data_IF_223991294269
#
_entry.id   IF_223991294269
#
_cell.length_a   1.000
_cell.length_b   1.000
_cell.length_c   1.000
_cell.angle_alpha   90.00
_cell.angle_beta   90.00
_cell.angle_gamma   90.00
#
_symmetry.space_group_name_H-M   'P 1'
#
loop_
_entity.id
_entity.type
_entity.pdbx_description
1 polymer ?
#
# COMPACT_ATOMS: atom_id res chain seq x y z
N UNK A 1 2.79 -5.01 0.97
CA UNK A 1 3.61 -4.28 2.21
C UNK A 1 3.47 -3.09 1.55
N UNK A 2 4.62 -2.71 0.50
CA UNK A 2 5.03 -1.18 0.00
C UNK A 2 3.33 -0.10 -0.19
N UNK A 3 2.79 -0.76 -1.10
CA UNK A 3 1.42 0.06 -1.16
C UNK A 3 0.78 0.17 0.03
N UNK A 4 0.62 -0.47 1.18
CA UNK A 4 0.24 -0.47 2.96
C UNK A 4 1.19 0.83 3.29
N UNK A 5 2.50 0.61 3.57
CA UNK A 5 3.45 1.95 3.34
C UNK A 5 2.74 3.15 3.50
N UNK A 6 2.76 2.88 1.58
CA UNK A 6 2.58 4.23 0.58
C UNK A 6 1.21 4.73 1.28
N UNK A 7 0.21 4.16 1.51
CA UNK A 7 -1.45 4.36 2.28
C UNK A 7 -1.41 5.00 3.14
N UNK A 8 -0.37 4.54 4.35
CA UNK A 8 -0.11 4.90 5.27
C UNK A 8 0.65 6.74 5.65
N UNK A 9 1.48 6.43 4.55
CA UNK A 9 2.85 7.70 4.70
C UNK A 9 1.65 8.93 4.13
N UNK A 10 0.94 8.51 3.02
CA UNK A 10 0.01 9.81 2.51
C UNK A 10 -1.67 9.99 3.28
N UNK A 11 -1.83 9.16 4.11
CA UNK A 11 -2.61 9.51 5.49
C UNK A 11 -2.35 10.26 6.39
N UNK A 12 -0.97 10.17 6.87
CA UNK A 12 -0.53 11.19 7.94
C UNK A 12 0.23 12.30 7.50
N UNK A 13 -0.06 12.65 5.95
CA UNK A 13 -0.01 14.41 5.32
C UNK A 13 -0.97 14.74 4.65
N UNK A 14 -2.16 14.01 4.32
CA UNK A 14 -3.50 14.68 4.10
C UNK A 14 -3.77 16.07 4.31
N UNK A 15 -3.61 16.14 5.91
CA UNK A 15 -3.81 18.14 6.07
C UNK A 15 -2.61 18.62 5.56
N UNK A 16 -1.49 18.06 5.40
CA UNK A 16 -0.14 18.90 5.30
C UNK A 16 0.24 18.83 3.25
N UNK A 17 -0.29 17.81 3.01
CA UNK A 17 -0.50 17.95 1.73
C UNK A 17 0.61 18.44 1.12
N UNK A 18 2.23 17.47 1.61
CA UNK A 18 3.42 18.11 1.53
C UNK A 18 4.36 16.59 1.32
N UNK A 19 5.16 16.25 0.53
CA UNK A 19 5.99 14.87 0.53
C UNK A 19 6.63 15.01 1.73
N UNK A 20 7.94 16.20 1.67
CA UNK A 20 9.07 16.28 2.53
C UNK A 20 8.08 17.21 3.45
N UNK A 21 8.08 16.91 4.80
CA UNK A 21 7.63 18.50 5.85
C UNK A 21 8.84 18.34 6.80
N UNK A 22 9.61 19.49 6.97
CA UNK A 22 11.28 20.18 7.29
C UNK A 22 10.37 21.05 8.25
N UNK A 23 9.37 21.63 8.32
CA UNK A 23 8.72 22.74 9.01
C UNK A 23 8.49 21.71 10.27
N UNK A 24 8.80 22.43 11.90
CA UNK A 24 8.75 21.66 13.40
C UNK A 24 6.95 22.06 13.85
N UNK A 25 6.69 22.90 13.09
CA UNK A 25 4.80 22.71 13.28
C UNK A 25 4.12 21.56 12.84
N UNK A 26 4.53 21.56 11.48
CA UNK A 26 3.67 20.72 10.48
C UNK A 26 4.33 19.20 10.81
N UNK A 27 5.46 19.10 11.35
CA UNK A 27 5.75 17.88 11.85
C UNK A 27 5.12 17.38 13.10
N UNK A 28 4.83 18.23 14.15
CA UNK A 28 4.10 17.76 15.35
C UNK A 28 3.00 17.18 14.62
N UNK A 29 2.25 18.20 13.85
CA UNK A 29 0.33 17.36 13.42
C UNK A 29 0.79 16.33 12.40
N UNK A 30 1.67 16.27 11.40
CA UNK A 30 1.81 14.45 10.86
C UNK A 30 1.62 13.24 12.63
N UNK A 31 2.76 13.66 13.30
CA UNK A 31 2.39 13.04 14.69
C UNK A 31 1.28 12.91 14.67
N UNK A 32 0.84 13.86 15.53
CA UNK A 32 -0.58 13.40 15.99
C UNK A 32 -1.71 12.97 15.37
N UNK A 33 -1.41 12.90 13.78
CA UNK A 33 -2.10 12.35 12.84
C UNK A 33 -1.96 10.86 12.92
N UNK A 34 -0.42 10.66 12.67
CA UNK A 34 0.00 9.02 12.44
C UNK A 34 -0.49 8.50 14.27
N UNK A 35 -0.27 9.38 15.67
CA UNK A 35 -1.07 8.54 16.50
C UNK A 35 -2.58 8.29 16.33
N UNK A 36 -3.10 8.85 16.26
CA UNK A 36 -4.86 9.13 15.68
C UNK A 36 -4.52 7.74 15.51
N UNK A 37 -4.32 7.74 13.99
CA UNK A 37 -4.32 6.44 12.93
C UNK A 37 -4.05 5.09 13.35
N UNK A 38 -2.93 5.28 14.23
CA UNK A 38 -2.20 3.70 14.32
C UNK A 38 -2.99 3.29 15.91
N UNK A 39 -3.91 4.42 16.63
CA UNK A 39 -4.72 3.95 17.58
C UNK A 39 -5.92 3.71 16.97
N UNK A 40 -6.70 3.84 15.76
CA UNK A 40 -8.10 3.59 14.99
C UNK A 40 -7.43 2.29 14.47
N UNK A 41 -6.57 2.14 14.12
CA UNK A 41 -6.35 0.70 13.61
C UNK A 41 -6.20 -0.80 14.77
N UNK A 42 -5.32 -0.18 15.87
CA UNK A 42 -5.59 -1.24 17.22
C UNK A 42 -7.13 -1.39 17.65
N UNK A 43 -7.71 0.04 17.81
CA UNK A 43 -9.01 -0.04 17.97
C UNK A 43 -9.87 -0.77 17.41
N UNK A 44 -9.98 -0.93 16.17
CA UNK A 44 -11.10 -0.89 15.14
C UNK A 44 -10.91 -2.33 14.06
N UNK A 45 -9.38 -2.42 14.22
CA UNK A 45 -9.11 -3.79 13.42
C UNK A 45 -7.84 -4.93 14.54
N UNK A 46 -7.94 -4.51 15.36
CA UNK A 46 -6.44 -5.19 16.18
C UNK A 46 -5.80 -5.68 15.43
N UNK A 47 -5.22 -4.58 14.83
CA UNK A 47 -3.59 -4.32 14.24
C UNK A 47 -3.09 -3.26 14.97
N UNK A 48 -1.40 -3.77 14.22
CA UNK A 48 -0.37 -2.62 15.13
C UNK A 48 0.09 -2.39 14.20
N UNK A 49 0.27 -1.37 13.53
CA UNK A 49 0.71 -0.94 12.44
C UNK A 49 2.14 0.54 12.19
N UNK A 50 2.66 0.73 11.63
CA UNK A 50 3.73 1.38 11.41
C UNK A 50 4.58 1.91 12.87
N UNK A 51 4.67 0.64 13.39
CA UNK A 51 6.12 0.28 14.88
C UNK A 51 7.52 0.15 14.63
N UNK A 52 7.94 0.42 15.16
CA UNK A 52 9.34 -0.56 15.20
C UNK A 52 9.31 -1.42 15.66
N UNK A 53 9.64 -3.14 15.74
CA UNK A 53 9.92 -4.15 16.25
C UNK A 53 10.89 -4.24 17.79
N UNK A 54 10.59 -4.94 18.28
CA UNK A 54 11.80 -5.25 19.65
C UNK A 54 13.00 -5.85 18.85
N UNK A 55 14.16 -5.25 19.04
CA UNK A 55 15.19 -5.30 18.45
C UNK A 55 15.73 -4.59 17.82
N UNK A 56 14.72 -3.27 17.25
CA UNK A 56 14.95 -2.50 15.88
C UNK A 56 15.63 -2.62 14.78
N UNK A 57 15.12 -3.66 14.18
CA UNK A 57 15.14 -4.47 12.98
C UNK A 57 13.64 -4.37 12.69
N UNK A 58 13.26 -3.38 11.32
CA UNK A 58 12.01 -3.97 10.89
C UNK A 58 10.99 -3.12 11.67
N UNK A 59 9.69 -3.09 10.91
CA UNK A 59 8.43 -2.32 11.13
C UNK A 59 7.50 -3.64 11.34
N UNK A 60 6.49 -3.27 11.91
CA UNK A 60 5.13 -3.97 12.76
C UNK A 60 4.42 -3.84 11.31
N UNK A 61 5.09 -3.64 10.23
CA UNK A 61 4.28 -3.71 8.71
C UNK A 61 4.64 -4.97 8.08
N UNK A 62 4.05 -6.05 8.45
CA UNK A 62 4.46 -7.20 7.89
C UNK A 62 3.29 -7.43 6.93
N UNK A 63 3.55 -8.84 5.85
CA UNK A 63 2.78 -9.33 4.71
C UNK A 63 0.86 -9.71 5.59
N UNK A 64 1.12 -9.87 6.46
CA UNK A 64 -0.56 -10.07 7.05
C UNK A 64 -1.16 -8.84 7.69
N UNK A 65 -0.39 -7.93 8.10
CA UNK A 65 -0.85 -6.65 8.53
C UNK A 65 -1.36 -6.24 7.55
N UNK A 66 -0.33 -6.00 6.19
CA UNK A 66 -1.24 -5.11 4.92
C UNK A 66 -1.99 -5.96 4.45
N UNK A 67 -2.27 -7.32 4.29
CA UNK A 67 -3.45 -8.58 4.37
C UNK A 67 -4.97 -7.78 4.97
N UNK A 68 -4.64 -7.64 6.45
CA UNK A 68 -5.98 -7.07 6.95
C UNK A 68 -5.98 -5.79 6.48
N UNK A 69 -5.21 -5.07 5.97
CA UNK A 69 -5.93 -3.58 5.87
C UNK A 69 -6.36 -3.79 4.75
N UNK A 70 -5.65 -4.38 3.73
CA UNK A 70 -6.73 -4.43 2.20
C UNK A 70 -7.94 -5.40 2.24
N UNK A 71 -8.22 -6.36 3.10
CA UNK A 71 -8.65 -6.98 3.34
C UNK A 71 -10.52 -6.01 3.55
N UNK A 72 -10.52 -5.19 4.53
CA UNK A 72 -11.28 -4.21 5.28
C UNK A 72 -11.04 -3.11 4.25
N UNK A 73 -11.32 -2.62 2.69
CA UNK A 73 -10.81 -1.15 2.60
C UNK A 73 -12.01 -0.16 3.37
N UNK A 74 -13.53 -0.35 3.17
CA UNK A 74 -14.39 0.86 4.08
C UNK A 74 -13.77 0.79 5.20
N UNK A 75 -13.63 0.02 5.91
CA UNK A 75 -12.70 0.51 7.15
C UNK A 75 -11.39 1.01 7.32
N UNK A 76 -10.44 0.66 6.45
CA UNK A 76 -9.17 1.23 6.19
C UNK A 76 -9.00 2.58 5.60
N UNK A 77 -10.26 3.14 4.69
CA UNK A 77 -10.65 4.11 4.21
C UNK A 77 -11.38 5.45 5.23
N UNK A 78 -12.05 4.45 5.94
CA UNK A 78 -12.69 5.16 7.10
C UNK A 78 -11.78 6.05 8.20
N UNK A 79 -10.65 4.84 8.51
CA UNK A 79 -9.58 5.56 9.55
C UNK A 79 -8.36 6.35 8.71
N UNK A 80 -8.25 6.13 7.46
CA UNK A 80 -6.87 6.93 6.78
C UNK A 80 -7.10 7.98 6.23
N UNK A 81 -8.59 7.85 5.75
CA UNK A 81 -9.66 8.82 5.28
C UNK A 81 -8.90 8.92 3.07
N UNK A 82 -8.28 7.82 3.42
CA UNK A 82 -7.75 7.77 1.73
C UNK A 82 -9.14 6.82 1.61
N UNK A 83 -9.64 7.53 -0.43
CA UNK A 83 -10.69 6.87 -1.10
C UNK A 83 -10.65 5.73 -0.90
N UNK A 84 -11.86 5.38 -0.69
CA UNK A 84 -12.25 3.63 -0.57
C UNK A 84 -11.84 2.58 -2.14
N UNK A 85 -12.17 3.06 -2.92
CA UNK A 85 -11.83 2.91 -4.32
C UNK A 85 -10.55 3.02 -5.02
N UNK A 86 -9.52 3.64 -4.28
CA UNK A 86 -8.16 3.58 -4.43
C UNK A 86 -7.31 2.44 -4.06
N UNK A 87 -7.97 2.20 -2.49
CA UNK A 87 -7.36 1.15 -1.53
C UNK A 87 -7.76 -0.30 -2.29
N UNK A 88 -9.36 -0.41 -2.81
CA UNK A 88 -9.95 -1.79 -3.60
C UNK A 88 -8.87 -1.70 -5.15
N UNK A 89 -9.07 -0.79 -5.23
CA UNK A 89 -8.30 -1.02 -7.02
C UNK A 89 -6.28 -1.96 -6.50
N UNK A 90 -5.39 -1.12 -5.89
CA UNK A 90 -4.19 -1.45 -5.27
C UNK A 90 -4.63 -3.02 -5.17
N UNK A 91 -5.53 -3.48 -4.00
CA UNK A 91 -5.96 -4.66 -3.43
C UNK A 91 -6.20 -5.67 -4.38
N UNK A 92 -7.37 -5.29 -5.49
CA UNK A 92 -7.40 -6.24 -6.85
C UNK A 92 -5.97 -6.56 -7.70
N UNK A 93 -5.36 -5.68 -7.59
CA UNK A 93 -4.18 -6.04 -8.65
C UNK A 93 -3.33 -6.68 -7.68
N UNK A 94 -2.73 -6.62 -6.40
CA UNK A 94 -1.96 -7.32 -5.76
C UNK A 94 -2.76 -8.37 -5.72
N UNK A 95 -4.31 -9.12 -5.68
CA UNK A 95 -4.69 -10.42 -5.72
C UNK A 95 -4.46 -11.06 -6.78
N UNK A 96 -4.49 -10.44 -8.13
CA UNK A 96 -4.57 -10.55 -9.55
C UNK A 96 -3.11 -11.36 -9.39
N UNK A 97 -2.00 -10.31 -9.11
CA UNK A 97 -0.63 -10.88 -9.24
C UNK A 97 -0.20 -12.08 -8.26
N UNK A 98 -1.07 -12.17 -7.69
CA UNK A 98 -0.48 -13.05 -6.49
C UNK A 98 -1.43 -14.23 -6.42
N UNK A 99 -2.79 -14.10 -7.25
CA UNK A 99 -3.10 -15.46 -7.54
C UNK A 99 -2.85 -16.59 -8.11
N UNK A 100 -1.66 -16.61 -8.75
CA UNK A 100 -1.68 -18.25 -9.47
C UNK A 100 -1.95 -18.20 -10.75
N UNK A 101 -2.89 -17.65 -11.13
CA UNK A 101 -3.44 -17.80 -12.10
C UNK A 101 -2.82 -17.10 -13.36
N UNK A 102 -3.15 -17.50 -14.93
CA UNK A 102 -2.67 -16.54 -15.91
C UNK A 102 -3.63 -15.49 -16.26
N UNK A 103 -3.02 -14.62 -16.01
CA UNK A 103 -3.54 -12.99 -16.38
C UNK A 103 -3.83 -12.47 -17.40
N UNK A 104 -4.44 -11.78 -18.00
CA UNK A 104 -4.08 -11.33 -19.71
C UNK A 104 -3.58 -9.72 -18.70
N UNK A 105 -2.44 -9.94 -19.77
CA UNK A 105 -1.15 -9.08 -19.60
C UNK A 105 -1.91 -7.93 -19.67
N UNK A 106 -2.24 -7.32 -21.12
CA UNK A 106 -2.81 -6.37 -21.82
C UNK A 106 -4.16 -5.45 -20.66
N UNK A 107 -5.07 -6.55 -20.13
CA UNK A 107 -5.91 -5.95 -19.27
C UNK A 107 -5.66 -5.33 -18.15
N UNK A 108 -4.27 -6.14 -17.70
CA UNK A 108 -3.66 -5.76 -16.37
C UNK A 108 -2.65 -4.70 -16.43
N UNK A 109 -2.40 -4.39 -17.69
CA UNK A 109 -1.53 -3.19 -17.75
C UNK A 109 -2.59 -1.97 -17.71
N UNK A 110 -3.39 -2.08 -18.62
CA UNK A 110 -4.55 -0.86 -18.64
C UNK A 110 -5.13 -0.84 -17.59
N UNK A 111 -5.52 -1.61 -16.50
CA UNK A 111 -5.96 -1.46 -15.02
C UNK A 111 -4.58 -0.81 -14.50
N UNK A 112 -3.47 -0.62 -14.49
CA UNK A 112 -2.51 -1.23 -13.32
C UNK A 112 -1.88 0.76 -13.57
N UNK A 113 -2.52 1.11 -15.14
CA UNK A 113 -1.93 2.03 -15.81
C UNK A 113 -2.96 3.47 -15.35
N UNK A 114 -4.24 3.02 -15.26
CA UNK A 114 -5.24 4.13 -14.88
C UNK A 114 -5.21 4.01 -13.05
N UNK A 115 -4.90 2.47 -13.01
CA UNK A 115 -4.64 2.81 -11.03
C UNK A 115 -3.59 3.96 -10.72
N UNK A 116 -2.41 3.98 -11.73
CA UNK A 116 -1.39 5.00 -11.25
C UNK A 116 -1.96 6.28 -11.50
N UNK A 117 -2.61 6.31 -13.00
CA UNK A 117 -3.32 7.89 -13.08
C UNK A 117 -4.36 8.45 -12.01
N UNK A 118 -5.27 7.65 -11.47
CA UNK A 118 -5.88 8.14 -10.15
C UNK A 118 -5.33 8.36 -8.70
N UNK A 119 -4.20 7.04 -8.62
CA UNK A 119 -3.31 7.72 -7.03
C UNK A 119 -2.51 9.50 -7.60
N UNK A 120 -2.18 9.08 -8.45
CA UNK A 120 -1.32 10.00 -8.92
C UNK A 120 -2.18 11.99 -8.87
N UNK A 121 -2.94 11.74 -9.20
CA UNK A 121 -4.47 12.79 -9.32
C UNK A 121 -5.12 13.13 -8.00
N UNK A 122 -5.26 12.09 -7.34
CA UNK A 122 -6.08 11.93 -6.27
C UNK A 122 -4.58 13.11 -5.31
N UNK A 123 -3.06 12.07 -5.62
CA UNK A 123 -2.22 12.68 -4.33
C UNK A 123 -1.14 13.21 -4.92
N UNK A 124 -1.33 14.25 -6.00
CA UNK A 124 0.08 15.11 -6.70
C UNK A 124 1.08 15.85 -5.79
N UNK A 125 0.84 15.81 -4.66
CA UNK A 125 1.43 16.10 -4.05
C UNK A 125 2.80 15.38 -3.07
N UNK A 126 2.50 13.93 -3.41
CA UNK A 126 3.52 12.94 -3.02
C UNK A 126 3.41 11.87 -3.49
N UNK A 127 5.10 11.86 -4.16
CA UNK A 127 5.52 10.82 -5.17
C UNK A 127 4.81 9.17 -4.86
N UNK A 128 4.63 8.66 -6.06
CA UNK A 128 4.73 6.82 -6.11
C UNK A 128 6.21 6.29 -5.65
N UNK A 129 6.48 5.47 -4.56
CA UNK A 129 7.29 4.97 -4.31
C UNK A 129 7.92 3.90 -5.43
N UNK A 130 9.23 3.91 -5.69
CA UNK A 130 10.09 3.12 -6.50
C UNK A 130 9.29 1.96 -7.03
N UNK A 131 9.16 1.08 -5.87
CA UNK A 131 8.24 -0.40 -5.70
C UNK A 131 6.86 -0.52 -6.36
N UNK A 132 6.35 0.85 -5.94
CA UNK A 132 4.79 0.82 -6.36
C UNK A 132 5.01 0.98 -8.00
N UNK A 133 5.85 2.26 -8.21
CA UNK A 133 5.80 2.68 -10.00
C UNK A 133 6.06 1.38 -10.54
N UNK A 134 7.13 0.28 -9.84
CA UNK A 134 7.61 -1.16 -10.79
C UNK A 134 6.63 -1.96 -10.98
N UNK A 135 5.86 -1.73 -10.06
CA UNK A 135 4.69 -2.90 -10.20
C UNK A 135 3.63 -2.26 -11.73
N UNK A 136 3.16 -0.80 -11.18
CA UNK A 136 2.15 -0.35 -11.44
C UNK A 136 2.22 0.08 -13.46
N UNK A 137 3.78 0.12 -13.44
CA UNK A 137 4.49 0.01 -15.05
C UNK A 137 5.26 -0.23 -15.48
N UNK A 138 5.94 -1.40 -14.54
CA UNK A 138 6.49 -2.60 -15.24
C UNK A 138 5.99 -4.14 -15.27
N UNK A 139 4.89 -4.04 -14.14
CA UNK A 139 4.00 -5.56 -13.74
C UNK A 139 4.01 -6.08 -14.92
N UNK A 140 3.05 -5.53 -15.40
CA UNK A 140 2.51 -6.29 -16.74
C UNK A 140 3.84 -6.88 -17.71
N UNK A 141 4.47 -6.56 -17.88
CA UNK A 141 5.58 -6.79 -18.74
C UNK A 141 6.72 -8.09 -18.06
N UNK A 142 6.68 -7.88 -16.66
CA UNK A 142 6.89 -9.84 -16.21
C UNK A 142 6.15 -10.33 -16.37
N UNK A 143 4.53 -9.80 -16.07
CA UNK A 143 3.50 -11.26 -16.43
C UNK A 143 3.97 -11.44 -18.01
N UNK A 144 3.92 -10.68 -19.14
CA UNK A 144 4.28 -11.25 -19.96
C UNK A 144 5.38 -12.30 -20.28
N UNK A 145 6.20 -12.00 -19.55
CA UNK A 145 7.18 -12.85 -19.82
C UNK A 145 7.89 -13.86 -19.14
N UNK A 146 7.24 -13.95 -18.16
CA UNK A 146 7.13 -14.92 -16.94
C UNK A 146 6.18 -16.35 -17.50
N UNK A 147 7.66 -17.25 -17.65
CA UNK A 147 6.59 -18.72 -18.02
C UNK A 147 5.64 -19.34 -16.64
N UNK A 148 5.90 -18.66 -15.17
CA UNK A 148 4.78 -19.09 -14.45
C UNK A 148 4.42 -17.82 -13.76
N UNK A 149 3.12 -17.92 -13.50
CA UNK A 149 2.55 -16.45 -12.79
C UNK A 149 3.86 -16.18 -11.34
N UNK A 150 3.29 -14.47 -10.99
CA UNK A 150 4.41 -14.12 -10.02
C UNK A 150 3.88 -14.61 -8.77
N UNK A 151 2.69 -15.36 -8.63
CA UNK A 151 2.15 -15.92 -7.35
C UNK A 151 2.74 -17.29 -6.94
N UNK A 152 3.17 -17.92 -8.29
CA UNK A 152 4.16 -18.96 -7.86
C UNK A 152 5.53 -19.14 -7.59
N UNK A 153 5.88 -18.01 -8.05
CA UNK A 153 7.08 -17.45 -7.64
C UNK A 153 7.51 -16.83 -6.51
N UNK A 154 6.16 -16.40 -5.56
CA UNK A 154 6.60 -15.74 -4.24
C UNK A 154 7.76 -16.50 -3.05
N UNK A 155 8.16 -15.02 -2.36
CA UNK A 155 8.77 -15.72 -1.46
C UNK A 155 7.69 -15.98 -0.30
N UNK A 156 6.65 -15.72 0.11
CA UNK A 156 6.07 -16.14 1.47
C UNK A 156 5.58 -17.68 0.74
N UNK A 157 6.01 -18.09 -0.37
CA UNK A 157 5.88 -19.50 0.20
C UNK A 157 6.91 -20.27 0.67
N UNK A 158 8.35 -19.74 0.85
CA UNK A 158 9.53 -19.88 1.57
C UNK A 158 9.74 -19.28 3.15
N UNK A 159 8.96 -18.47 3.36
CA UNK A 159 8.78 -17.90 4.76
C UNK A 159 7.88 -18.64 5.45
N UNK A 160 7.11 -19.45 4.74
CA UNK A 160 6.18 -20.28 5.83
C UNK A 160 6.61 -21.86 6.17
N UNK A 161 7.52 -21.95 6.11
CA UNK A 161 8.81 -23.21 6.54
C UNK A 161 9.52 -22.23 7.91
#
# INVERSE_FOLDING_TARGET
>A
IRFFEYFLHVSYKLEVKMWQVRDTEKKSKVLEIKNKIQTEFRGKMDIIVDKPRDGGRGSANDGNIARKFFSNAALSSEITGIDECLIHRCATLLQAMASGYKINAEKCKLYALDTAKDLITAYPWYYLPATDHKVLIHGSAVIEHALVSIGELSEEAAESN
#
